data_IF_218862083059
#
_entry.id   IF_218862083059
#
_cell.length_a   1.000
_cell.length_b   1.000
_cell.length_c   1.000
_cell.angle_alpha   90.00
_cell.angle_beta   90.00
_cell.angle_gamma   90.00
#
_symmetry.space_group_name_H-M   'P 1'
#
loop_
_entity.id
_entity.type
_entity.pdbx_description
1 polymer ?
#
# COMPACT_ATOMS: atom_id res chain seq x y z
N UNK A 1 4.32 4.54 3.04
CA UNK A 1 3.75 3.39 2.21
C UNK A 1 5.63 2.46 1.78
N UNK A 2 5.58 1.27 1.74
CA UNK A 2 6.93 0.84 0.93
C UNK A 2 5.97 -0.47 0.42
N UNK A 3 6.86 -1.04 -0.84
CA UNK A 3 6.07 -1.99 -1.76
C UNK A 3 7.59 -3.00 -1.99
N UNK A 4 7.10 -4.16 -2.18
CA UNK A 4 8.42 -4.83 -3.06
C UNK A 4 7.45 -6.05 -2.85
N UNK A 5 7.98 -6.66 -3.94
CA UNK A 5 7.48 -8.29 -4.46
C UNK A 5 8.73 -9.62 -4.56
N UNK A 6 7.97 -10.88 -4.47
CA UNK A 6 8.81 -12.01 -4.24
C UNK A 6 7.88 -13.11 -5.50
N UNK A 7 9.20 -12.86 -6.74
CA UNK A 7 10.44 -12.82 -7.02
C UNK A 7 10.42 -11.12 -7.06
N UNK A 8 11.68 -10.24 -7.35
CA UNK A 8 11.51 -9.10 -7.19
C UNK A 8 11.14 -8.85 -9.02
N UNK A 9 11.82 -9.36 -9.78
CA UNK A 9 11.60 -9.42 -11.08
C UNK A 9 10.15 -9.16 -11.61
N UNK A 10 9.05 -9.55 -10.49
CA UNK A 10 7.66 -9.59 -11.23
C UNK A 10 7.06 -7.82 -10.82
N UNK A 11 7.80 -7.27 -10.09
CA UNK A 11 7.98 -5.71 -10.31
C UNK A 11 8.53 -4.78 -11.02
N UNK A 12 8.06 -4.51 -11.96
CA UNK A 12 8.61 -3.49 -13.05
C UNK A 12 8.55 -1.98 -12.58
N UNK A 13 7.72 -1.41 -12.15
CA UNK A 13 7.80 -0.12 -11.43
C UNK A 13 7.08 -0.36 -10.16
N UNK A 14 6.94 1.07 -9.26
CA UNK A 14 5.73 1.19 -8.13
C UNK A 14 7.20 0.55 -6.62
N UNK A 15 7.48 0.03 -6.79
CA UNK A 15 8.19 -0.63 -5.83
C UNK A 15 9.13 0.52 -5.15
N UNK A 16 9.61 0.14 -3.58
CA UNK A 16 10.54 1.05 -2.72
C UNK A 16 9.74 1.79 -2.04
N UNK A 17 9.93 3.42 -0.91
CA UNK A 17 9.57 3.34 -0.18
C UNK A 17 8.92 5.10 -0.85
N UNK A 18 7.53 5.41 -0.13
CA UNK A 18 6.83 6.64 -0.96
C UNK A 18 6.18 6.98 0.21
N UNK A 19 5.59 8.55 -0.04
CA UNK A 19 4.43 9.01 0.87
C UNK A 19 2.96 9.09 0.45
N UNK A 20 1.98 8.76 1.27
CA UNK A 20 0.45 8.69 0.25
C UNK A 20 0.20 7.26 0.76
N UNK A 21 -1.00 6.98 0.11
CA UNK A 21 -1.86 5.44 0.73
C UNK A 21 -2.02 5.13 -1.20
N UNK A 22 -1.97 5.73 -1.34
CA UNK A 22 -1.71 5.53 -3.32
C UNK A 22 -0.97 4.93 -4.42
N UNK A 23 -1.13 4.16 -4.83
CA UNK A 23 0.26 3.42 -5.89
C UNK A 23 -0.23 2.76 -6.81
N UNK A 24 0.79 3.33 -8.07
CA UNK A 24 0.20 2.65 -9.38
C UNK A 24 1.50 1.63 -9.15
N UNK A 25 1.43 0.18 -9.36
CA UNK A 25 2.13 -0.58 -9.95
C UNK A 25 2.05 -1.27 -11.14
N UNK A 26 3.29 -1.31 -12.25
CA UNK A 26 3.94 -2.05 -13.02
C UNK A 26 4.48 -3.54 -12.99
N UNK A 27 3.29 -4.40 -13.56
CA UNK A 27 3.78 -5.61 -13.16
C UNK A 27 4.63 -6.07 -14.21
N UNK A 28 5.41 -7.05 -14.42
CA UNK A 28 5.98 -8.09 -15.57
C UNK A 28 4.86 -9.57 -16.03
N UNK A 29 4.28 -8.93 -16.83
CA UNK A 29 3.23 -10.13 -17.08
C UNK A 29 3.78 -11.40 -17.85
N UNK A 30 4.89 -11.68 -18.07
CA UNK A 30 5.72 -12.95 -18.22
C UNK A 30 5.62 -13.74 -17.01
N UNK A 31 5.38 -12.79 -15.74
CA UNK A 31 5.92 -13.61 -14.51
C UNK A 31 4.02 -14.10 -13.77
N UNK A 32 3.74 -14.96 -13.70
CA UNK A 32 2.24 -15.52 -13.96
C UNK A 32 1.85 -15.34 -11.92
N UNK A 33 2.69 -15.55 -11.17
CA UNK A 33 2.10 -15.42 -10.01
C UNK A 33 3.57 -15.07 -9.14
N UNK A 34 3.15 -14.46 -8.00
CA UNK A 34 4.11 -14.14 -6.58
C UNK A 34 3.34 -13.68 -5.76
N UNK A 35 4.16 -12.94 -5.47
CA UNK A 35 3.62 -12.16 -3.95
C UNK A 35 3.93 -10.56 -3.87
N UNK A 36 3.25 -10.02 -3.60
CA UNK A 36 3.10 -8.63 -3.20
C UNK A 36 3.50 -8.01 -1.77
N UNK A 37 4.96 -7.84 -1.50
CA UNK A 37 4.76 -7.22 0.00
C UNK A 37 4.54 -5.65 0.54
N UNK A 38 3.63 -5.20 0.99
CA UNK A 38 2.78 -3.97 1.45
C UNK A 38 3.01 -3.79 2.70
N UNK A 39 3.86 -2.84 2.99
CA UNK A 39 3.81 -1.63 4.41
C UNK A 39 3.49 -0.21 4.34
N UNK A 40 2.29 0.06 4.73
CA UNK A 40 1.31 1.20 5.02
C UNK A 40 1.58 1.84 6.96
N UNK A 41 1.97 3.30 7.24
CA UNK A 41 1.49 3.72 8.22
C UNK A 41 1.34 5.11 7.92
N UNK A 42 0.30 4.98 8.85
CA UNK A 42 -0.65 6.84 8.40
C UNK A 42 -1.14 7.20 9.97
N UNK A 43 -1.50 8.49 10.06
CA UNK A 43 -1.80 8.90 11.27
C UNK A 43 -2.86 9.34 10.87
N UNK A 44 -4.23 9.85 12.31
CA UNK A 44 -5.46 10.57 12.08
C UNK A 44 -5.12 11.44 13.34
N UNK A 45 -4.85 12.63 13.25
CA UNK A 45 -5.02 13.65 13.77
C UNK A 45 -5.98 14.71 13.96
N UNK A 46 -6.16 14.86 15.42
CA UNK A 46 -7.57 15.55 15.59
C UNK A 46 -7.23 17.35 14.87
N UNK A 47 -8.11 17.72 14.90
CA UNK A 47 -8.27 19.36 13.36
C UNK A 47 -9.15 19.39 12.36
N UNK A 48 -9.25 20.59 11.77
CA UNK A 48 -10.46 20.49 10.59
C UNK A 48 -9.88 20.17 9.30
N UNK A 49 -10.76 19.64 9.01
CA UNK A 49 -10.05 19.21 6.86
C UNK A 49 -9.20 20.58 6.45
N UNK A 50 -8.23 20.01 6.15
CA UNK A 50 -7.29 21.31 5.56
C UNK A 50 -7.03 22.43 6.12
N UNK A 51 -7.41 22.18 7.60
CA UNK A 51 -6.79 23.43 8.74
C UNK A 51 -5.56 22.89 9.25
N UNK A 52 -4.45 23.66 9.70
CA UNK A 52 -3.71 23.76 10.67
C UNK A 52 -4.14 22.61 11.54
N UNK A 53 -2.89 21.95 11.47
CA UNK A 53 -3.06 20.68 12.81
C UNK A 53 -2.40 21.19 14.30
N UNK A 54 -3.76 21.27 14.90
CA UNK A 54 -3.17 22.00 16.61
C UNK A 54 -1.90 21.51 16.96
N UNK A 55 -1.32 22.73 18.09
CA UNK A 55 0.22 22.06 18.66
C UNK A 55 0.04 20.98 19.76
N UNK A 56 -0.90 20.69 19.73
CA UNK A 56 -1.17 19.64 20.94
C UNK A 56 -2.23 18.68 20.44
N UNK A 57 -2.45 18.33 19.18
CA UNK A 57 -3.60 17.44 18.52
C UNK A 57 -2.83 15.95 19.05
N UNK A 58 -3.67 15.52 19.54
CA UNK A 58 -3.70 13.76 19.78
C UNK A 58 -3.52 13.08 18.03
N UNK A 59 -2.94 11.80 17.90
CA UNK A 59 -2.94 11.63 16.89
C UNK A 59 -2.99 9.67 17.05
N UNK A 60 -3.70 8.89 16.51
CA UNK A 60 -4.32 8.01 16.10
C UNK A 60 -3.05 7.57 15.05
N UNK A 61 -2.19 6.45 15.21
CA UNK A 61 -1.23 5.76 14.56
C UNK A 61 -2.21 4.48 14.07
N UNK A 62 -1.59 3.98 12.63
CA UNK A 62 -2.43 2.94 12.15
C UNK A 62 -0.89 2.60 11.18
N UNK A 63 -0.48 1.33 11.49
CA UNK A 63 0.38 0.32 10.63
C UNK A 63 0.17 -0.93 10.66
N UNK A 64 0.11 -1.59 9.44
CA UNK A 64 -0.18 -2.80 8.38
C UNK A 64 0.76 -3.25 7.58
N UNK A 65 1.49 -4.28 7.27
CA UNK A 65 2.07 -4.85 6.36
C UNK A 65 1.08 -6.05 6.13
N UNK A 66 1.28 -6.57 4.66
CA UNK A 66 0.66 -7.23 3.84
C UNK A 66 1.53 -8.23 3.02
N UNK A 67 1.29 -9.54 3.55
CA UNK A 67 1.91 -10.67 2.34
C UNK A 67 0.36 -11.05 1.09
N UNK A 68 0.71 -10.62 0.32
CA UNK A 68 -0.71 -10.53 -0.74
C UNK A 68 0.20 -11.45 -1.93
N UNK A 69 -0.66 -12.64 -2.05
CA UNK A 69 -0.08 -13.39 -3.25
C UNK A 69 -1.42 -13.00 -4.05
N UNK A 70 -0.78 -13.24 -5.18
CA UNK A 70 -0.99 -12.62 -6.90
C UNK A 70 -0.79 -13.61 -7.52
N UNK A 71 -1.86 -13.36 -8.55
CA UNK A 71 -1.80 -14.21 -9.81
C UNK A 71 -2.01 -13.24 -10.93
N UNK A 72 -1.83 -13.45 -11.87
CA UNK A 72 -1.94 -12.33 -13.33
C UNK A 72 -2.86 -13.25 -14.46
N UNK A 73 -3.76 -12.53 -14.80
CA UNK A 73 -4.34 -12.92 -15.51
C UNK A 73 -4.97 -11.76 -16.41
N UNK A 74 -5.52 -12.07 -17.94
CA UNK A 74 -6.00 -10.93 -18.89
C UNK A 74 -7.00 -10.46 -18.25
N UNK A 75 -7.64 -10.94 -17.65
CA UNK A 75 -9.58 -10.12 -17.24
C UNK A 75 -9.32 -9.93 -15.71
N UNK A 76 -7.83 -10.10 -15.08
CA UNK A 76 -7.52 -9.91 -13.82
C UNK A 76 -8.19 -8.54 -13.05
N UNK A 77 -8.52 -8.17 -12.02
CA UNK A 77 -8.75 -6.84 -11.21
C UNK A 77 -7.68 -5.96 -11.46
N UNK A 78 -7.68 -4.70 -11.87
CA UNK A 78 -5.93 -3.80 -11.67
C UNK A 78 -5.98 -3.14 -10.69
N UNK A 79 -7.29 -3.32 -9.52
CA UNK A 79 -6.87 -2.56 -8.57
C UNK A 79 -7.48 -3.26 -7.41
N UNK A 80 -6.57 -3.04 -5.53
CA UNK A 80 -6.62 -3.45 -4.48
C UNK A 80 -6.23 -2.79 -3.69
N UNK A 81 -7.40 -3.05 -2.81
CA UNK A 81 -8.05 -1.92 -1.56
C UNK A 81 -7.47 -2.74 -0.52
N UNK A 82 -6.82 -1.91 0.53
CA UNK A 82 -6.02 -2.45 1.67
C UNK A 82 -6.87 -1.69 2.62
N UNK A 83 -7.11 -2.10 3.77
CA UNK A 83 -7.74 -2.13 4.98
C UNK A 83 -6.39 -1.69 6.16
N UNK A 84 -6.37 -0.24 6.31
CA UNK A 84 -5.33 0.12 7.01
C UNK A 84 -5.50 0.17 8.70
N UNK A 85 -6.69 -0.19 8.81
CA UNK A 85 -7.60 0.13 9.91
C UNK A 85 -7.30 -1.61 10.82
N UNK A 86 -7.35 -2.71 9.69
CA UNK A 86 -7.76 -4.33 9.43
C UNK A 86 -9.18 -3.96 10.32
N UNK A 87 -9.38 -4.96 8.89
CA UNK A 87 -10.92 -5.88 9.71
C UNK A 87 -10.78 -6.60 10.13
N UNK A 88 -11.40 -6.98 11.25
CA UNK A 88 -11.91 -8.14 11.73
C UNK A 88 -12.25 -9.57 10.90
#
# INVERSE_FOLDING_TARGET
MKIASTPPELLLDGGGTSIGLNRTLTLNGKIPEGILHITARAAACDGEPGGEIPDHAACHLYQQDWGIPVRLTADGETSLALDLRGMH
#
